data_IF_310941750574
#
_entry.id   IF_310941750574
#
_cell.length_a   1.000
_cell.length_b   1.000
_cell.length_c   1.000
_cell.angle_alpha   90.00
_cell.angle_beta   90.00
_cell.angle_gamma   90.00
#
_symmetry.space_group_name_H-M   'P 1'
#
loop_
_entity.id
_entity.type
_entity.pdbx_description
1 polymer ?
#
# COMPACT_ATOMS: atom_id res chain seq x y z
N UNK A 1 -45.18 1.06 16.91
CA UNK A 1 -44.42 1.70 17.25
C UNK A 1 -44.06 2.30 16.18
N UNK A 2 -43.55 3.65 15.73
CA UNK A 2 -43.80 4.77 14.71
C UNK A 2 -42.51 4.58 14.00
N UNK A 3 -42.61 4.25 13.04
CA UNK A 3 -41.22 4.15 11.84
C UNK A 3 -40.31 5.18 12.02
N UNK A 4 -39.05 5.18 12.37
CA UNK A 4 -38.22 6.47 13.07
C UNK A 4 -38.33 7.14 11.48
N UNK A 5 -38.58 8.43 11.27
CA UNK A 5 -38.01 9.44 10.43
C UNK A 5 -36.23 8.68 9.41
N UNK A 6 -36.28 8.51 8.62
CA UNK A 6 -35.78 8.28 7.44
C UNK A 6 -34.42 9.19 7.51
N UNK A 7 -33.57 9.37 6.99
CA UNK A 7 -32.30 10.40 7.32
C UNK A 7 -32.67 11.19 6.14
N UNK A 8 -33.14 12.51 6.42
CA UNK A 8 -32.78 13.72 5.00
C UNK A 8 -31.54 13.64 4.78
N UNK A 9 -31.36 14.08 3.14
CA UNK A 9 -30.63 14.18 2.56
C UNK A 9 -29.91 14.98 2.82
N UNK A 10 -28.35 15.09 3.99
CA UNK A 10 -28.17 16.35 4.29
C UNK A 10 -27.37 16.88 2.89
N UNK A 11 -27.71 17.98 2.90
CA UNK A 11 -26.91 18.96 1.99
C UNK A 11 -25.24 18.54 1.97
N UNK A 12 -24.65 18.50 0.93
CA UNK A 12 -22.95 18.64 1.48
C UNK A 12 -22.61 19.69 1.49
N UNK A 13 -22.49 20.53 2.87
CA UNK A 13 -21.89 21.40 3.46
C UNK A 13 -20.67 21.99 2.64
N UNK A 14 -20.94 23.05 2.10
CA UNK A 14 -19.61 24.27 1.06
C UNK A 14 -19.52 24.88 1.96
N UNK A 15 -18.20 25.43 2.08
CA UNK A 15 -16.85 26.33 2.46
C UNK A 15 -16.46 27.70 1.32
N UNK A 16 -16.33 28.93 1.28
CA UNK A 16 -15.57 29.05 0.35
C UNK A 16 -14.48 29.46 1.09
N UNK A 17 -13.97 28.69 2.45
CA UNK A 17 -12.36 28.58 2.76
C UNK A 17 -11.58 27.46 2.14
N UNK A 18 -11.02 27.73 1.62
CA UNK A 18 -9.83 26.61 0.82
C UNK A 18 -9.91 25.33 1.92
N UNK A 19 -9.24 25.53 2.75
CA UNK A 19 -9.21 24.51 4.16
C UNK A 19 -10.39 23.90 4.40
N UNK A 20 -11.08 24.46 4.85
CA UNK A 20 -12.15 23.92 5.35
C UNK A 20 -12.94 23.20 4.38
N UNK A 21 -13.22 23.61 2.96
CA UNK A 21 -13.86 22.97 1.60
C UNK A 21 -12.87 21.64 1.55
N UNK A 22 -11.71 21.28 2.13
CA UNK A 22 -10.88 20.54 1.74
C UNK A 22 -11.23 19.30 2.61
N UNK A 23 -10.99 19.75 4.12
CA UNK A 23 -11.69 18.98 5.29
C UNK A 23 -13.17 18.44 5.02
N UNK A 24 -13.99 19.21 4.40
CA UNK A 24 -15.57 18.53 4.10
C UNK A 24 -15.56 17.53 2.91
N UNK A 25 -14.26 17.53 1.99
CA UNK A 25 -14.69 16.95 0.62
C UNK A 25 -13.86 15.02 1.33
N UNK A 26 -12.47 15.22 2.26
CA UNK A 26 -12.22 14.50 3.01
C UNK A 26 -13.36 13.54 3.71
N UNK A 27 -14.09 14.65 4.96
CA UNK A 27 -15.31 13.89 5.57
C UNK A 27 -15.96 13.34 4.78
N UNK A 28 -16.36 13.58 3.72
CA UNK A 28 -17.36 13.23 2.40
C UNK A 28 -16.70 11.93 2.14
N UNK A 29 -15.47 11.84 1.68
CA UNK A 29 -14.87 10.55 1.22
C UNK A 29 -15.05 9.61 2.51
N UNK A 30 -14.43 9.63 3.99
CA UNK A 30 -14.86 8.77 5.04
C UNK A 30 -15.94 8.35 4.71
N UNK A 31 -17.16 9.16 4.92
CA UNK A 31 -18.53 8.38 5.39
C UNK A 31 -19.16 7.71 3.98
N UNK A 32 -18.28 7.79 2.88
CA UNK A 32 -18.58 6.77 1.63
C UNK A 32 -17.64 5.59 1.74
N UNK A 33 -16.74 5.81 2.50
CA UNK A 33 -15.84 4.56 2.42
C UNK A 33 -16.42 3.17 2.86
N UNK A 34 -16.10 2.25 2.10
CA UNK A 34 -16.47 0.92 1.63
C UNK A 34 -15.03 0.40 1.86
N UNK A 35 -15.17 -1.11 2.17
CA UNK A 35 -13.48 -2.39 1.59
C UNK A 35 -13.89 -1.97 0.00
N UNK A 36 -14.63 -1.90 -0.52
CA UNK A 36 -14.38 -2.02 -2.12
C UNK A 36 -13.80 -1.13 -2.96
N UNK A 37 -13.68 0.27 -1.71
CA UNK A 37 -12.96 1.47 -2.36
C UNK A 37 -11.86 1.82 -1.82
N UNK A 38 -11.52 0.97 -0.44
CA UNK A 38 -10.26 1.03 0.51
C UNK A 38 -9.08 1.03 -0.44
N UNK A 39 -8.81 0.84 -1.84
CA UNK A 39 -7.39 0.96 -2.09
C UNK A 39 -6.83 -0.48 -1.89
N UNK A 40 -7.19 -1.64 -1.69
CA UNK A 40 -6.75 -2.78 -1.18
C UNK A 40 -6.77 -3.53 -2.50
N UNK A 41 -5.50 -4.11 -2.83
CA UNK A 41 -5.83 -5.49 -3.98
C UNK A 41 -7.15 -5.96 -4.01
N UNK A 42 -7.70 -6.27 -4.85
CA UNK A 42 -9.18 -7.12 -4.74
C UNK A 42 -8.65 -8.93 -4.22
N UNK A 43 -7.54 -9.16 -3.98
CA UNK A 43 -7.35 -10.68 -3.40
C UNK A 43 -7.17 -10.39 -1.86
N UNK A 44 -6.62 -9.56 -1.67
CA UNK A 44 -7.00 -8.94 -0.15
C UNK A 44 -8.30 -8.28 0.34
N UNK A 45 -9.17 -7.85 -0.75
CA UNK A 45 -10.96 -7.75 -0.24
C UNK A 45 -11.20 -9.20 -0.33
N UNK A 46 -10.88 -9.88 -0.73
CA UNK A 46 -11.12 -11.56 -1.13
C UNK A 46 -11.19 -12.10 -0.01
N UNK A 47 -9.82 -11.75 0.74
CA UNK A 47 -9.51 -12.23 1.65
C UNK A 47 -10.02 -11.87 2.98
N UNK A 48 -10.21 -10.77 3.23
CA UNK A 48 -10.71 -9.87 4.04
C UNK A 48 -12.38 -10.63 4.15
N UNK A 49 -13.12 -10.95 3.08
CA UNK A 49 -14.26 -10.92 3.48
C UNK A 49 -14.41 -12.57 3.24
N UNK A 50 -13.15 -13.77 3.48
CA UNK A 50 -13.27 -15.14 3.45
C UNK A 50 -11.99 -15.62 4.30
N UNK A 51 -11.78 -15.58 5.42
CA UNK A 51 -10.46 -16.27 6.04
C UNK A 51 -10.36 -17.39 5.86
N UNK A 52 -8.75 -17.14 6.01
CA UNK A 52 -8.36 -18.26 5.99
C UNK A 52 -8.43 -19.36 6.88
N UNK A 53 -8.87 -20.42 6.88
CA UNK A 53 -9.47 -21.48 8.25
C UNK A 53 -8.72 -22.60 8.23
N UNK A 54 -7.01 -22.94 7.38
CA UNK A 54 -6.90 -24.14 7.68
C UNK A 54 -5.06 -23.40 7.75
N UNK A 55 -4.85 -24.25 8.50
CA UNK A 55 -3.13 -23.83 8.72
C UNK A 55 -2.61 -23.97 7.83
N UNK A 56 -1.49 -23.26 7.57
CA UNK A 56 -0.56 -22.77 6.57
C UNK A 56 0.57 -23.68 6.44
N UNK A 57 0.78 -24.71 5.56
CA UNK A 57 1.96 -25.61 5.25
C UNK A 57 3.08 -25.01 4.10
N UNK A 58 3.87 -24.73 4.25
CA UNK A 58 5.12 -24.47 3.33
C UNK A 58 5.69 -25.50 3.35
N UNK A 59 5.30 -26.00 1.87
CA UNK A 59 6.37 -27.63 1.16
C UNK A 59 7.66 -27.60 0.53
N UNK A 60 7.47 -26.30 -0.04
CA UNK A 60 8.88 -25.80 -1.00
C UNK A 60 10.09 -25.89 -0.12
N UNK A 61 11.16 -26.10 -0.16
CA UNK A 61 12.30 -25.76 0.79
C UNK A 61 13.21 -24.74 -0.23
N UNK A 62 12.74 -24.39 -1.37
CA UNK A 62 13.04 -22.70 -1.84
C UNK A 62 12.51 -22.03 -1.34
N UNK A 63 11.07 -22.06 -1.25
CA UNK A 63 10.44 -20.86 -1.00
C UNK A 63 10.70 -20.61 0.82
N UNK A 64 10.96 -22.09 1.28
CA UNK A 64 10.83 -21.69 2.86
C UNK A 64 12.28 -20.91 3.34
N UNK A 65 13.33 -21.57 2.65
CA UNK A 65 14.27 -20.56 2.53
C UNK A 65 14.36 -18.84 1.77
N UNK A 66 13.78 -18.74 1.09
CA UNK A 66 13.85 -17.66 0.67
C UNK A 66 12.78 -16.61 1.47
N UNK A 67 11.87 -17.04 2.33
CA UNK A 67 11.21 -16.95 3.45
C UNK A 67 12.46 -16.10 4.48
N UNK A 68 13.12 -17.68 4.87
CA UNK A 68 13.97 -17.73 6.04
C UNK A 68 14.76 -16.67 5.90
N UNK A 69 15.40 -16.43 4.67
CA UNK A 69 16.76 -15.16 4.32
C UNK A 69 15.94 -13.60 4.11
N UNK A 70 14.89 -13.60 3.98
CA UNK A 70 14.01 -12.79 3.99
C UNK A 70 13.77 -12.13 5.68
N UNK A 71 13.32 -12.81 6.46
CA UNK A 71 12.71 -12.62 7.62
C UNK A 71 14.27 -12.16 8.34
N UNK A 72 15.50 -12.79 8.29
CA UNK A 72 16.95 -12.98 8.75
C UNK A 72 17.40 -11.46 8.62
N UNK A 73 16.68 -10.61 7.50
CA UNK A 73 16.97 -9.90 6.82
C UNK A 73 16.55 -8.35 7.17
N UNK A 74 15.47 -8.53 7.96
CA UNK A 74 14.30 -7.76 8.37
C UNK A 74 14.88 -5.87 8.70
N UNK A 75 15.81 -6.11 8.67
CA UNK A 75 16.80 -4.55 9.38
C UNK A 75 17.96 -3.89 8.13
N UNK A 76 17.66 -4.47 7.31
CA UNK A 76 18.92 -4.52 6.17
C UNK A 76 18.16 -4.07 4.77
N UNK A 77 19.14 -3.49 3.79
CA UNK A 77 18.44 -3.01 2.57
C UNK A 77 17.82 -4.28 1.84
N UNK A 78 17.26 -3.42 0.79
CA UNK A 78 16.87 -4.70 -0.45
C UNK A 78 18.44 -5.64 -1.14
N UNK A 79 19.07 -4.59 -1.02
CA UNK A 79 20.23 -4.89 -2.15
C UNK A 79 21.12 -5.82 -1.29
N UNK A 80 21.25 -5.69 0.36
CA UNK A 80 21.60 -7.11 1.19
C UNK A 80 21.50 -8.23 0.78
N UNK A 81 19.92 -8.54 0.36
CA UNK A 81 18.90 -9.50 0.32
C UNK A 81 19.82 -10.26 -0.82
N UNK A 82 19.37 -8.93 -1.91
CA UNK A 82 20.07 -9.42 -3.34
C UNK A 82 21.48 -10.12 -2.98
N UNK A 83 22.47 -9.60 -2.39
CA UNK A 83 24.16 -9.68 -2.44
C UNK A 83 23.50 -11.22 -1.93
N UNK A 84 22.99 -11.88 -0.75
CA UNK A 84 23.48 -12.64 0.09
C UNK A 84 22.38 -14.12 -1.39
N UNK A 85 21.49 -13.53 -2.00
CA UNK A 85 20.96 -14.53 -2.98
C UNK A 85 21.99 -14.77 -4.17
N UNK A 86 22.87 -13.92 -4.51
CA UNK A 86 23.30 -14.19 -5.37
C UNK A 86 24.87 -14.94 -4.91
N UNK A 87 25.15 -14.89 -3.63
CA UNK A 87 25.96 -15.74 -3.11
C UNK A 87 25.80 -17.07 -2.59
N UNK A 88 24.21 -17.56 -2.21
CA UNK A 88 23.58 -18.71 -2.78
C UNK A 88 23.70 -19.06 -3.92
N UNK A 89 23.12 -18.79 -5.08
CA UNK A 89 23.01 -19.26 -6.20
C UNK A 89 24.40 -19.46 -6.66
N UNK A 90 25.65 -18.87 -6.82
CA UNK A 90 26.36 -18.84 -6.62
C UNK A 90 27.25 -20.25 -6.22
N UNK A 91 26.76 -21.00 -5.31
CA UNK A 91 27.38 -21.84 -4.67
C UNK A 91 26.11 -23.24 -5.23
N UNK A 92 25.02 -22.90 -5.27
CA UNK A 92 23.63 -23.88 -5.21
C UNK A 92 23.26 -23.12 -6.67
N UNK A 93 23.68 -23.51 -7.83
CA UNK A 93 22.80 -23.04 -9.01
C UNK A 93 21.56 -23.70 -9.44
N UNK A 94 21.33 -24.34 -8.58
CA UNK A 94 20.19 -25.46 -9.42
C UNK A 94 18.38 -25.08 -8.67
N UNK A 95 18.93 -23.97 -6.85
CA UNK A 95 17.89 -23.70 -6.40
C UNK A 95 17.39 -22.55 -6.78
N UNK A 96 16.18 -22.55 -6.60
CA UNK A 96 14.75 -21.40 -7.06
C UNK A 96 15.10 -20.13 -5.83
N UNK A 97 16.00 -19.57 -5.35
CA UNK A 97 16.10 -18.32 -4.63
C UNK A 97 14.97 -17.59 -4.75
N UNK A 98 14.26 -16.84 -4.54
CA UNK A 98 13.07 -15.75 -4.95
C UNK A 98 13.79 -14.60 -5.09
N UNK A 99 13.08 -13.80 -5.87
CA UNK A 99 13.38 -12.58 -5.74
C UNK A 99 13.42 -11.51 -4.28
N UNK A 100 13.85 -10.61 -4.26
CA UNK A 100 13.13 -9.44 -2.69
C UNK A 100 11.32 -9.48 -3.61
N UNK A 101 10.93 -9.07 -4.07
CA UNK A 101 9.46 -8.45 -4.76
C UNK A 101 8.84 -9.94 -4.84
N UNK A 102 9.54 -10.83 -5.32
CA UNK A 102 8.56 -12.10 -5.51
C UNK A 102 8.86 -12.86 -3.78
N UNK A 103 9.24 -12.66 -3.43
CA UNK A 103 9.10 -13.29 -1.52
C UNK A 103 7.85 -12.12 -0.90
N UNK A 104 8.22 -10.84 -1.40
CA UNK A 104 7.11 -9.50 -0.44
C UNK A 104 5.96 -10.42 -1.23
N UNK A 105 5.38 -10.58 -2.27
CA UNK A 105 4.29 -11.15 -2.47
C UNK A 105 3.97 -12.39 -2.18
N UNK A 106 4.84 -13.24 -1.92
CA UNK A 106 4.50 -14.52 -1.04
C UNK A 106 4.00 -14.53 -0.29
N UNK A 107 4.86 -13.66 0.89
CA UNK A 107 4.36 -13.09 1.87
C UNK A 107 2.87 -12.15 2.15
N UNK A 108 2.53 -11.96 1.50
CA UNK A 108 1.20 -11.13 0.96
C UNK A 108 0.42 -12.22 0.68
N UNK A 109 0.28 -13.09 -0.17
CA UNK A 109 0.19 -13.91 -0.99
C UNK A 109 -0.40 -15.45 0.36
N UNK A 110 0.51 -15.72 1.44
CA UNK A 110 0.39 -16.38 2.74
C UNK A 110 -0.45 -15.73 3.80
N UNK A 111 0.13 -14.29 3.84
CA UNK A 111 -0.92 -14.01 5.37
C UNK A 111 -1.78 -13.11 4.94
N UNK A 112 -1.70 -12.58 3.65
CA UNK A 112 -3.23 -11.76 3.38
C UNK A 112 -2.91 -10.33 3.33
N UNK A 113 -1.71 -9.99 4.30
CA UNK A 113 -1.37 -8.75 4.69
C UNK A 113 -0.78 -7.95 3.63
N UNK A 114 -1.33 -7.15 3.01
CA UNK A 114 -0.82 -5.96 1.91
C UNK A 114 -0.78 -4.82 2.62
N UNK A 115 0.52 -4.12 2.27
CA UNK A 115 0.39 -2.26 2.27
C UNK A 115 -0.28 -1.37 1.54
N UNK A 116 -0.91 -0.52 2.37
CA UNK A 116 -1.55 0.50 1.20
C UNK A 116 -0.04 1.33 0.81
N UNK A 117 0.12 1.33 -0.15
CA UNK A 117 1.19 2.29 -0.42
C UNK A 117 1.05 3.65 -1.40
N UNK A 118 0.86 4.87 -0.53
CA UNK A 118 0.39 6.29 -1.42
C UNK A 118 1.52 7.10 -1.44
N UNK A 119 1.43 8.00 -2.42
CA UNK A 119 2.54 8.84 -2.83
C UNK A 119 2.20 9.93 -1.64
N UNK A 120 3.43 10.59 -1.90
CA UNK A 120 3.60 11.67 -0.07
C UNK A 120 4.57 12.57 -0.39
N UNK A 121 4.39 13.96 -0.35
CA UNK A 121 5.35 15.01 -0.31
C UNK A 121 6.22 14.69 0.46
N UNK A 122 7.73 14.77 0.30
CA UNK A 122 8.95 15.01 0.70
C UNK A 122 9.21 15.91 1.76
N UNK A 123 8.42 17.14 2.05
CA UNK A 123 8.32 17.94 3.12
C UNK A 123 7.23 18.40 4.18
N UNK A 124 6.21 18.32 3.23
CA UNK A 124 5.00 18.53 4.68
C UNK A 124 4.44 17.38 4.61
N UNK A 125 5.35 16.61 4.39
CA UNK A 125 3.98 14.82 4.57
C UNK A 125 2.80 14.43 4.45
N UNK A 126 2.08 15.27 3.79
CA UNK A 126 1.00 15.29 2.91
C UNK A 126 1.09 14.23 1.87
N UNK A 127 -0.29 12.86 2.20
CA UNK A 127 -0.34 12.07 1.57
C UNK A 127 -1.05 12.58 -0.06
N UNK A 128 -1.09 11.76 -1.13
CA UNK A 128 -1.79 12.28 -2.25
C UNK A 128 -2.77 11.09 -2.36
N UNK A 129 -4.25 11.77 -1.67
CA UNK A 129 -5.22 10.84 -1.28
C UNK A 129 -6.25 11.51 -1.63
N UNK A 130 -7.83 10.85 -1.68
CA UNK A 130 -9.10 11.55 -1.17
C UNK A 130 -9.04 12.54 -2.42
N UNK A 131 -9.25 13.69 -1.98
CA UNK A 131 -9.50 14.97 -2.62
C UNK A 131 -8.03 15.24 -3.06
N UNK A 132 -6.62 15.01 -2.38
CA UNK A 132 -5.42 15.28 -3.25
C UNK A 132 -4.61 14.29 -4.02
N UNK A 133 -5.59 13.36 -4.65
CA UNK A 133 -5.30 12.02 -5.29
C UNK A 133 -4.78 12.03 -6.85
N UNK A 134 -4.89 13.59 -6.94
CA UNK A 134 -5.18 13.54 -8.75
C UNK A 134 -3.88 14.85 -8.51
N UNK A 135 -3.59 15.67 -7.75
CA UNK A 135 -2.50 16.59 -7.72
C UNK A 135 -1.08 15.84 -7.79
N UNK A 136 -0.22 16.88 -8.53
CA UNK A 136 1.07 16.88 -9.08
C UNK A 136 2.21 17.64 -7.89
N UNK A 137 1.55 18.39 -7.56
CA UNK A 137 2.02 19.82 -6.47
C UNK A 137 2.19 19.47 -4.88
N UNK A 138 2.29 19.42 -4.14
CA UNK A 138 1.55 19.81 -2.85
C UNK A 138 0.95 20.46 -2.57
N UNK A 139 0.17 20.60 -1.90
CA UNK A 139 -1.23 21.82 -1.61
C UNK A 139 -0.38 22.83 -0.43
N UNK A 140 0.44 22.05 0.12
CA UNK A 140 1.27 23.33 1.14
C UNK A 140 2.72 23.76 1.03
N UNK A 141 3.51 22.96 0.13
CA UNK A 141 4.65 23.54 0.30
C UNK A 141 4.72 23.51 -1.42
N UNK A 142 3.95 23.43 -2.42
CA UNK A 142 4.37 23.25 -3.75
C UNK A 142 5.39 22.42 -4.01
N UNK A 143 5.82 22.04 -3.41
CA UNK A 143 7.09 20.37 -4.15
C UNK A 143 6.62 19.60 -4.91
N UNK A 144 7.47 19.52 -6.07
CA UNK A 144 6.78 18.00 -7.15
C UNK A 144 6.40 16.65 -6.02
N UNK A 145 5.48 16.42 -6.37
CA UNK A 145 5.09 14.73 -5.78
C UNK A 145 5.75 13.72 -6.71
N UNK A 146 5.77 13.92 -7.98
CA UNK A 146 7.30 13.30 -9.04
C UNK A 146 8.54 13.52 -9.23
N UNK A 147 9.68 13.02 -8.91
CA UNK A 147 10.80 13.39 -9.05
C UNK A 147 11.02 14.11 -10.87
N UNK A 148 11.20 15.15 -11.25
CA UNK A 148 11.51 16.16 -12.26
C UNK A 148 12.19 15.34 -13.29
N UNK A 149 13.23 14.78 -12.69
CA UNK A 149 14.70 14.58 -13.62
C UNK A 149 13.98 13.19 -14.50
N UNK A 150 13.53 12.07 -13.52
CA UNK A 150 12.69 11.04 -14.10
C UNK A 150 11.32 11.22 -15.29
N UNK A 151 10.56 12.22 -14.70
CA UNK A 151 9.37 13.12 -15.47
C UNK A 151 9.95 13.37 -16.88
N UNK A 152 11.49 14.45 -16.80
CA UNK A 152 11.91 14.86 -17.49
C UNK A 152 12.65 14.05 -18.89
N UNK A 153 13.97 12.96 -18.36
CA UNK A 153 13.84 11.62 -19.42
C UNK A 153 13.47 11.06 -19.77
N UNK A 154 12.18 10.86 -19.07
CA UNK A 154 11.45 9.45 -19.68
C UNK A 154 10.32 10.38 -20.76
N UNK A 155 10.61 11.51 -21.11
CA UNK A 155 9.70 12.31 -21.99
C UNK A 155 7.72 12.45 -21.09
N UNK A 156 7.78 12.61 -20.11
CA UNK A 156 6.37 12.41 -19.17
C UNK A 156 5.83 11.07 -19.24
N UNK A 157 6.39 10.11 -19.78
CA UNK A 157 6.23 8.72 -19.33
C UNK A 157 5.90 8.05 -18.02
N UNK A 158 6.67 8.34 -17.38
CA UNK A 158 7.37 7.46 -15.92
C UNK A 158 7.20 9.04 -14.83
N UNK A 159 5.91 8.30 -14.24
CA UNK A 159 5.50 8.98 -12.49
C UNK A 159 6.26 8.53 -11.65
N UNK A 160 7.24 8.87 -11.72
CA UNK A 160 7.71 8.22 -10.05
C UNK A 160 7.44 9.15 -8.94
N UNK A 161 6.99 8.97 -8.08
CA UNK A 161 7.19 9.35 -6.81
C UNK A 161 8.15 9.96 -5.88
N UNK A 162 8.50 11.11 -5.66
CA UNK A 162 9.58 11.05 -4.51
C UNK A 162 9.45 10.14 -3.36
N UNK A 163 8.51 10.20 -2.85
CA UNK A 163 8.82 9.51 -1.46
C UNK A 163 6.64 8.99 -1.55
N UNK A 164 7.16 7.71 -0.67
CA UNK A 164 5.70 6.94 -0.45
C UNK A 164 5.61 6.73 1.20
N UNK A 165 4.44 6.78 1.81
CA UNK A 165 3.98 6.47 2.74
C UNK A 165 3.40 4.56 2.53
N UNK A 166 3.43 4.21 3.65
CA UNK A 166 2.84 2.55 3.93
C UNK A 166 2.10 2.62 5.01
N UNK A 167 0.82 2.47 4.88
CA UNK A 167 -0.08 2.12 5.89
C UNK A 167 -0.12 0.36 5.89
N UNK A 168 0.11 -0.28 6.87
CA UNK A 168 -0.46 -1.52 7.37
C UNK A 168 -1.79 -1.64 7.94
N UNK A 169 -3.14 -2.12 7.03
CA UNK A 169 -4.38 -2.03 7.44
C UNK A 169 -4.62 -3.07 8.64
N UNK A 170 -5.39 -2.57 9.25
CA UNK A 170 -5.53 -3.37 10.68
C UNK A 170 -6.32 -4.87 10.30
N UNK A 171 -7.48 -4.47 9.27
CA UNK A 171 -8.26 -5.60 8.84
C UNK A 171 -7.21 -7.10 8.64
N UNK A 172 -6.35 -7.06 7.62
CA UNK A 172 -6.12 -8.03 7.14
C UNK A 172 -5.19 -8.65 8.13
N UNK A 173 -4.65 -7.81 9.45
CA UNK A 173 -3.54 -8.49 10.75
C UNK A 173 -4.31 -9.20 11.50
N UNK A 174 -5.68 -8.52 11.97
CA UNK A 174 -6.79 -9.43 12.78
C UNK A 174 -7.20 -10.56 12.40
N UNK A 175 -7.29 -11.04 10.69
CA UNK A 175 -7.78 -11.91 10.48
C UNK A 175 -6.77 -13.03 10.70
N UNK A 176 -5.36 -13.10 10.59
CA UNK A 176 -4.68 -13.71 11.13
C UNK A 176 -3.51 -14.44 12.75
N UNK A 177 -4.72 -13.53 13.11
CA UNK A 177 -5.07 -13.86 14.60
C UNK A 177 -6.14 -14.89 15.21
#
# INVERSE_FOLDING_TARGET
>A
MSPSPSPEPEEDATSAIQDIQTALDFIKSVRNATLDNSGLPAHVVERLRNPITHLLEIKDRDLLYSLDLWLSINNASQETYNDVRQASLRRHPRDNVLSFAAVERQVTELTGIAPLCHDMCIDSCVAYTGPFAALDRCPVCDKNRYDPIVLETSHGRIHKPRQRFYTIPLGPQIQTL
#
